data_IF_321946021017
#
_entry.id   IF_321946021017
#
_cell.length_a   1.000
_cell.length_b   1.000
_cell.length_c   1.000
_cell.angle_alpha   90.00
_cell.angle_beta   90.00
_cell.angle_gamma   90.00
#
_symmetry.space_group_name_H-M   'P 1'
#
loop_
_entity.id
_entity.type
_entity.pdbx_description
1 polymer ?
#
# COMPACT_ATOMS: atom_id res chain seq x y z
N UNK A 1 0.46 -4.85 -27.44
CA UNK A 1 -0.10 -3.75 -26.23
C UNK A 1 -0.98 -5.35 -25.40
N UNK A 2 -0.25 -6.07 -24.77
CA UNK A 2 -1.39 -7.15 -23.88
C UNK A 2 -1.47 -6.59 -22.74
N UNK A 3 -2.48 -5.87 -22.54
CA UNK A 3 -3.28 -5.62 -21.66
C UNK A 3 -3.72 -6.99 -20.80
N UNK A 4 -2.77 -7.07 -19.77
CA UNK A 4 -2.53 -8.42 -18.80
C UNK A 4 -4.08 -7.65 -17.72
N UNK A 5 -5.11 -8.41 -17.54
CA UNK A 5 -6.03 -8.37 -17.10
C UNK A 5 -5.25 -8.81 -15.58
N UNK A 6 -5.81 -7.49 -14.38
CA UNK A 6 -5.28 -8.33 -13.17
C UNK A 6 -5.96 -9.59 -12.46
N UNK A 7 -4.51 -10.18 -12.31
CA UNK A 7 -5.49 -11.53 -11.78
C UNK A 7 -6.56 -10.85 -10.54
N UNK A 8 -7.56 -12.01 -10.38
CA UNK A 8 -8.64 -11.83 -9.25
C UNK A 8 -7.93 -11.89 -8.27
N UNK A 9 -7.73 -10.88 -7.51
CA UNK A 9 -6.75 -11.23 -5.75
C UNK A 9 -8.37 -12.10 -4.85
N UNK A 10 -7.72 -12.77 -4.27
CA UNK A 10 -9.23 -13.58 -3.33
C UNK A 10 -9.48 -12.60 -2.51
N UNK A 11 -10.29 -13.11 -1.81
CA UNK A 11 -11.13 -12.04 -0.43
C UNK A 11 -9.81 -12.09 0.23
N UNK A 12 -9.90 -10.42 1.13
CA UNK A 12 -9.02 -10.20 2.20
C UNK A 12 -8.89 -11.19 3.26
N UNK A 13 -8.05 -12.16 3.70
CA UNK A 13 -7.96 -12.72 4.34
C UNK A 13 -7.74 -12.06 6.06
N UNK A 14 -8.45 -12.21 7.35
CA UNK A 14 -8.52 -11.92 8.20
C UNK A 14 -7.69 -12.18 9.30
N UNK A 15 -6.68 -11.65 9.92
CA UNK A 15 -5.42 -12.28 10.51
C UNK A 15 -5.43 -12.05 11.98
N UNK A 16 -5.83 -10.86 12.59
CA UNK A 16 -6.03 -10.36 13.71
C UNK A 16 -7.28 -9.01 14.06
N UNK A 17 -7.53 -8.87 15.52
CA UNK A 17 -8.48 -7.41 15.73
C UNK A 17 -7.45 -7.20 17.17
N UNK A 18 -6.87 -5.83 17.36
CA UNK A 18 -6.63 -5.42 18.77
C UNK A 18 -6.98 -4.04 18.75
N UNK A 19 -7.44 -3.61 20.04
CA UNK A 19 -8.38 -2.00 20.17
C UNK A 19 -9.42 -1.78 19.08
N UNK A 20 -9.94 -2.46 18.35
CA UNK A 20 -10.81 -1.88 17.29
C UNK A 20 -10.21 -1.56 15.91
N UNK A 21 -8.82 -2.03 16.00
CA UNK A 21 -8.17 -2.08 14.43
C UNK A 21 -8.05 -3.82 14.02
N UNK A 22 -8.51 -4.23 13.08
CA UNK A 22 -8.68 -5.32 12.57
C UNK A 22 -7.28 -5.57 11.35
N UNK A 23 -6.52 -5.80 11.14
CA UNK A 23 -5.69 -6.52 10.18
C UNK A 23 -6.00 -8.12 8.96
N UNK A 24 -5.66 -7.21 8.14
CA UNK A 24 -6.23 -8.28 6.83
C UNK A 24 -4.77 -8.17 5.47
N UNK A 25 -4.56 -9.74 5.09
CA UNK A 25 -4.13 -10.07 4.12
C UNK A 25 -4.46 -10.37 3.27
N UNK A 26 -4.21 -9.75 1.96
CA UNK A 26 -4.05 -9.99 0.74
C UNK A 26 -3.26 -11.54 -0.05
N UNK A 27 -3.33 -12.15 -1.32
CA UNK A 27 -2.91 -13.24 -1.45
C UNK A 27 -1.22 -12.58 -1.93
N UNK A 28 -1.54 -11.17 -2.20
CA UNK A 28 -0.12 -10.93 -2.74
C UNK A 28 1.02 -10.02 -2.07
N UNK A 29 0.81 -10.87 -0.14
CA UNK A 29 1.42 -10.44 0.78
C UNK A 29 1.18 -9.23 1.40
N UNK A 30 0.18 -8.09 0.76
CA UNK A 30 0.43 -6.90 1.45
C UNK A 30 -1.12 -6.83 2.28
N UNK A 31 -0.38 -6.02 3.24
CA UNK A 31 -1.11 -6.24 4.63
C UNK A 31 -2.12 -4.89 4.42
N UNK A 32 -3.23 -4.88 5.48
CA UNK A 32 -4.50 -3.80 5.23
C UNK A 32 -4.90 -3.68 6.96
N UNK A 33 -4.74 -2.59 7.03
CA UNK A 33 -5.27 -2.19 8.37
C UNK A 33 -5.80 -1.67 8.55
N UNK A 34 -7.25 -1.82 8.98
CA UNK A 34 -8.54 -1.39 8.93
C UNK A 34 -9.16 -0.91 10.29
N UNK A 35 -9.63 0.15 10.47
CA UNK A 35 -10.09 1.20 11.50
C UNK A 35 -11.32 1.72 11.43
N UNK A 36 -12.41 1.59 11.70
CA UNK A 36 -13.44 2.36 11.67
C UNK A 36 -14.35 3.46 12.48
N UNK A 37 -14.17 4.23 12.02
CA UNK A 37 -14.65 6.09 12.67
C UNK A 37 -16.14 5.98 12.23
N UNK A 38 -17.20 5.67 12.77
CA UNK A 38 -18.37 5.93 12.36
C UNK A 38 -18.68 7.37 13.02
N UNK A 39 -17.37 8.29 13.83
CA UNK A 39 -17.47 9.79 14.03
C UNK A 39 -17.71 10.74 13.16
N UNK A 40 -17.14 9.90 11.54
CA UNK A 40 -16.75 11.06 10.33
C UNK A 40 -17.28 10.74 9.05
N UNK A 41 -18.07 11.14 8.37
CA UNK A 41 -18.77 11.00 7.14
C UNK A 41 -17.26 10.71 5.83
N UNK A 42 -15.94 10.72 6.64
CA UNK A 42 -14.80 10.61 5.83
C UNK A 42 -14.34 9.29 5.66
N UNK A 43 -13.05 8.96 4.53
CA UNK A 43 -12.53 8.03 4.65
C UNK A 43 -10.82 8.27 4.40
N UNK A 44 -10.32 7.61 4.90
CA UNK A 44 -8.64 8.09 4.82
C UNK A 44 -8.02 6.51 4.17
N UNK A 45 -6.97 6.69 3.30
CA UNK A 45 -6.41 5.53 3.17
C UNK A 45 -5.20 6.25 2.90
N UNK A 46 -4.36 5.11 3.33
CA UNK A 46 -2.67 5.30 3.36
C UNK A 46 -1.90 3.98 2.92
N UNK A 47 -1.13 4.23 2.01
CA UNK A 47 -0.15 3.42 1.90
C UNK A 47 1.14 3.48 2.24
N UNK A 48 2.00 2.58 3.00
CA UNK A 48 3.39 2.51 3.58
C UNK A 48 3.92 1.38 2.87
N UNK A 49 4.96 1.77 2.16
CA UNK A 49 6.09 0.72 1.54
C UNK A 49 7.01 1.07 2.16
N UNK A 50 7.89 -0.27 2.71
CA UNK A 50 8.62 -0.12 3.52
C UNK A 50 10.17 0.03 2.63
N UNK A 51 10.25 1.09 2.46
CA UNK A 51 11.47 0.98 1.38
C UNK A 51 11.94 2.82 1.44
N UNK A 52 12.84 3.23 1.26
CA UNK A 52 13.46 4.34 1.16
C UNK A 52 14.93 4.86 1.18
N UNK A 53 15.59 5.72 1.61
CA UNK A 53 17.77 6.18 1.60
C UNK A 53 18.13 4.54 2.45
N UNK A 54 17.87 4.02 2.71
CA UNK A 54 18.60 2.44 3.18
C UNK A 54 18.68 1.98 2.20
N UNK A 55 17.72 1.46 1.29
CA UNK A 55 17.97 0.34 0.51
C UNK A 55 18.64 0.93 -0.98
N UNK A 56 19.04 2.32 -0.53
CA UNK A 56 19.84 2.53 -2.37
C UNK A 56 21.31 2.32 -2.15
N UNK A 57 21.39 1.96 -3.42
CA UNK A 57 22.94 1.50 -3.61
C UNK A 57 23.98 2.89 -4.13
N UNK A 58 25.45 2.12 -4.62
CA UNK A 58 26.26 2.86 -4.85
C UNK A 58 26.01 3.67 -6.24
N UNK A 59 25.32 5.28 -6.33
CA UNK A 59 24.39 5.46 -7.93
C UNK A 59 23.49 5.61 -7.90
N UNK A 60 22.25 4.97 -6.74
CA UNK A 60 21.00 5.25 -6.34
C UNK A 60 20.60 5.85 -5.73
N UNK A 61 21.42 6.97 -5.18
CA UNK A 61 21.22 7.92 -4.10
C UNK A 61 20.22 9.12 -4.30
N UNK A 62 19.10 8.97 -3.75
CA UNK A 62 18.07 9.94 -4.03
C UNK A 62 16.99 9.70 -4.95
N UNK A 63 17.13 8.24 -5.12
CA UNK A 63 16.08 7.48 -6.29
C UNK A 63 14.97 7.30 -5.42
N UNK A 64 14.76 7.32 -4.20
CA UNK A 64 13.16 6.47 -3.42
C UNK A 64 12.53 7.70 -3.35
N UNK A 65 12.97 9.54 -3.47
CA UNK A 65 12.74 10.31 -3.25
C UNK A 65 12.13 10.76 -4.55
N UNK A 66 12.72 10.45 -5.51
CA UNK A 66 12.49 10.86 -6.90
C UNK A 66 11.13 10.17 -6.93
N UNK A 67 11.16 8.74 -6.77
CA UNK A 67 10.17 7.94 -7.09
C UNK A 67 8.90 8.65 -6.55
N UNK A 68 8.81 8.91 -4.90
CA UNK A 68 8.15 9.55 -4.36
C UNK A 68 7.33 11.01 -4.84
N UNK A 69 8.11 11.78 -5.65
CA UNK A 69 7.35 12.94 -6.63
C UNK A 69 6.80 12.64 -7.57
N UNK A 70 7.40 11.37 -7.92
CA UNK A 70 6.65 10.95 -9.59
C UNK A 70 4.97 9.92 -9.26
N UNK A 71 5.33 9.31 -8.18
CA UNK A 71 3.36 9.04 -8.18
C UNK A 71 2.67 9.78 -8.03
N UNK A 72 2.65 11.15 -7.87
CA UNK A 72 1.46 12.04 -7.99
C UNK A 72 1.71 12.58 -9.87
N UNK A 73 2.52 12.01 -10.60
CA UNK A 73 2.55 12.67 -12.00
C UNK A 73 1.78 11.78 -12.70
N UNK A 74 1.13 10.96 -12.61
CA UNK A 74 0.01 10.42 -13.33
C UNK A 74 0.18 9.12 -13.50
N UNK A 75 -0.40 8.30 -14.06
CA UNK A 75 -0.46 6.52 -14.14
C UNK A 75 -0.53 6.29 -15.18
N UNK A 76 -0.17 5.92 -16.45
CA UNK A 76 -0.53 5.57 -18.29
C UNK A 76 -1.69 4.36 -17.63
#
# INVERSE_FOLDING_TARGET
MTTQRPTEAGPPQHVTTVEGISEFQLDNGTRILLFPDPSKPQVTVNITVFVGSRHEGYGEAGMAHLLEHMVFKGTP
#
